data_IF_397637315830
#
_entry.id   IF_397637315830
#
_cell.length_a   1.000
_cell.length_b   1.000
_cell.length_c   1.000
_cell.angle_alpha   90.00
_cell.angle_beta   90.00
_cell.angle_gamma   90.00
#
_symmetry.space_group_name_H-M   'P 1'
#
loop_
_entity.id
_entity.type
_entity.pdbx_description
1 polymer ?
#
# COMPACT_ATOMS: atom_id res chain seq x y z
N UNK A 1 -0.44 19.56 -7.93
CA UNK A 1 -1.58 18.57 -8.14
C UNK A 1 -1.93 18.63 -6.77
N UNK A 2 -2.81 18.26 -6.06
CA UNK A 2 -3.52 17.61 -4.88
C UNK A 2 -2.92 15.84 -4.91
N UNK A 3 -2.55 15.94 -4.05
CA UNK A 3 -2.15 13.99 -3.44
C UNK A 3 -3.21 13.41 -3.39
N UNK A 4 -3.46 12.79 -4.26
CA UNK A 4 -4.40 11.21 -3.95
C UNK A 4 -4.87 11.39 -2.39
N UNK A 5 -4.11 11.41 -1.59
CA UNK A 5 -3.69 10.97 -0.02
C UNK A 5 -4.78 11.63 0.84
N UNK A 6 -4.99 12.79 0.33
CA UNK A 6 -6.00 13.34 0.77
C UNK A 6 -7.28 13.68 0.74
N UNK A 7 -7.75 12.66 -0.30
CA UNK A 7 -9.29 11.99 -0.20
C UNK A 7 -9.17 10.77 -0.64
N UNK A 8 -9.05 10.21 0.38
CA UNK A 8 -8.81 8.42 0.24
C UNK A 8 -10.04 7.35 -0.03
N UNK A 9 -11.20 8.29 -0.41
CA UNK A 9 -12.86 7.94 -0.34
C UNK A 9 -13.03 7.80 -1.37
N UNK A 10 -12.15 8.94 -2.29
CA UNK A 10 -12.15 9.16 -3.44
C UNK A 10 -10.96 7.80 -4.33
N UNK A 11 -9.86 8.09 -4.34
CA UNK A 11 -8.61 7.63 -4.64
C UNK A 11 -8.30 6.35 -3.79
N UNK A 12 -8.74 6.03 -2.90
CA UNK A 12 -8.74 4.50 -1.76
C UNK A 12 -8.91 3.61 -2.68
N UNK A 13 -7.88 2.19 -2.94
CA UNK A 13 -8.14 0.97 -3.36
C UNK A 13 -8.22 0.22 -2.43
N UNK A 14 -9.30 -0.89 -2.15
CA UNK A 14 -9.80 -1.63 -1.06
C UNK A 14 -9.21 -3.14 -1.59
N UNK A 15 -8.18 -3.79 -0.49
CA UNK A 15 -7.82 -5.02 -0.58
C UNK A 15 -8.54 -5.49 0.98
N UNK A 16 -9.65 -6.37 0.98
CA UNK A 16 -10.39 -6.45 2.22
C UNK A 16 -10.10 -5.63 3.14
N UNK A 17 -10.31 -5.30 4.81
CA UNK A 17 -10.62 -4.37 5.41
C UNK A 17 -8.88 -3.64 5.06
N UNK A 18 -8.66 -3.46 4.08
CA UNK A 18 -6.80 -2.41 3.90
C UNK A 18 -7.44 -1.78 2.68
N UNK A 19 -7.03 -0.70 3.16
CA UNK A 19 -7.24 0.86 1.77
C UNK A 19 -5.55 1.36 1.28
N UNK A 20 -5.59 1.69 0.03
CA UNK A 20 -4.94 1.72 -0.12
C UNK A 20 -4.66 3.50 -0.73
N UNK A 21 -3.95 4.59 -0.80
CA UNK A 21 -3.84 5.44 -1.91
C UNK A 21 -2.32 5.45 -2.07
N UNK A 22 -2.03 6.01 -3.95
CA UNK A 22 -1.21 5.60 -4.53
C UNK A 22 -0.55 7.46 -4.70
N UNK A 23 0.11 8.04 -4.92
CA UNK A 23 0.40 8.83 -5.49
C UNK A 23 1.60 8.56 -6.68
N UNK A 24 1.39 8.23 -7.62
CA UNK A 24 2.03 7.98 -8.76
C UNK A 24 2.98 8.98 -9.04
N UNK A 25 3.13 10.18 -9.03
CA UNK A 25 3.72 11.69 -8.69
C UNK A 25 4.86 11.69 -8.15
N UNK A 26 4.86 11.79 -7.18
CA UNK A 26 5.45 11.31 -5.75
C UNK A 26 5.98 10.13 -5.78
N UNK A 27 5.63 8.82 -6.37
CA UNK A 27 6.34 7.24 -5.98
C UNK A 27 5.86 6.95 -4.65
N UNK A 28 4.96 7.29 -4.41
CA UNK A 28 4.38 7.09 -2.69
C UNK A 28 3.69 6.48 -2.52
N UNK A 29 3.39 5.97 -1.27
CA UNK A 29 1.46 5.37 -1.32
C UNK A 29 0.83 5.45 0.45
N UNK A 30 0.43 5.33 0.83
CA UNK A 30 -0.30 5.14 2.21
C UNK A 30 -1.35 4.08 2.21
N UNK A 31 -1.04 3.01 3.23
CA UNK A 31 -2.08 2.09 3.53
C UNK A 31 -2.59 2.58 4.83
N UNK A 32 -3.81 1.56 4.32
CA UNK A 32 -4.86 1.93 6.19
C UNK A 32 -5.38 0.62 6.58
N UNK A 33 -4.88 0.09 7.32
CA UNK A 33 -5.38 -1.24 7.87
C UNK A 33 -6.23 -1.60 9.39
N UNK A 34 -6.49 -2.01 9.45
CA UNK A 34 -7.24 -2.58 10.68
C UNK A 34 -5.99 -3.04 11.74
N UNK A 35 -5.29 -2.90 12.91
CA UNK A 35 -5.10 -3.02 13.65
C UNK A 35 -5.01 -3.80 15.12
N UNK A 36 -5.21 -4.36 15.80
CA UNK A 36 -5.39 -4.80 17.13
C UNK A 36 -4.73 -3.83 18.55
N UNK A 37 -5.33 -2.96 18.50
CA UNK A 37 -5.10 -2.05 20.03
C UNK A 37 -5.74 -3.24 20.86
N UNK A 38 -5.14 -2.26 22.17
CA UNK A 38 -5.49 -2.72 23.85
C UNK A 38 -7.15 -3.14 23.77
N UNK A 39 -7.63 -2.52 23.87
CA UNK A 39 -9.06 -2.01 24.14
C UNK A 39 -9.88 -2.60 22.60
N UNK A 40 -9.94 -2.13 21.84
CA UNK A 40 -10.60 -2.45 20.65
C UNK A 40 -9.46 -2.39 19.09
N UNK A 41 -9.84 -2.67 18.13
CA UNK A 41 -9.28 -2.59 16.83
C UNK A 41 -9.34 -1.25 16.43
N UNK A 42 -8.21 -0.66 15.68
CA UNK A 42 -8.25 0.86 15.37
C UNK A 42 -7.87 1.05 14.42
N UNK A 43 -8.07 1.77 12.96
CA UNK A 43 -7.52 1.52 11.62
C UNK A 43 -6.40 2.30 11.60
N UNK A 44 -5.16 2.07 11.10
CA UNK A 44 -3.88 2.65 11.44
C UNK A 44 -3.45 3.20 9.97
N UNK A 45 -3.22 4.47 9.99
CA UNK A 45 -2.61 4.33 8.45
C UNK A 45 -0.72 4.49 8.55
N UNK A 46 -0.01 4.34 7.68
CA UNK A 46 1.22 3.93 7.56
C UNK A 46 1.77 4.21 5.74
N UNK A 47 2.59 5.40 5.70
CA UNK A 47 3.46 6.12 4.62
C UNK A 47 4.25 5.21 4.03
N UNK A 48 4.30 4.85 2.68
CA UNK A 48 5.89 4.18 2.25
C UNK A 48 6.21 4.98 1.22
N UNK A 49 7.32 5.97 1.18
CA UNK A 49 7.67 7.14 0.95
C UNK A 49 8.68 6.76 -0.39
N UNK A 50 8.65 5.65 -1.38
CA UNK A 50 9.25 4.75 -2.32
C UNK A 50 9.24 3.33 -2.49
N UNK A 51 8.87 3.38 -3.76
CA UNK A 51 8.89 2.30 -4.70
C UNK A 51 9.95 0.81 -3.75
N UNK A 52 11.03 1.28 -3.20
CA UNK A 52 12.36 0.31 -2.45
C UNK A 52 11.24 -0.11 -1.25
N UNK A 53 10.97 0.86 0.02
CA UNK A 53 10.05 0.74 0.71
C UNK A 53 8.51 -0.42 0.67
N UNK A 54 8.26 0.12 -0.72
CA UNK A 54 6.98 -0.43 -0.66
C UNK A 54 7.09 -2.09 -0.92
N UNK A 55 8.23 -2.22 -2.04
CA UNK A 55 8.63 -4.08 -2.05
C UNK A 55 9.19 -4.80 -1.12
N UNK A 56 9.94 -3.82 0.17
CA UNK A 56 10.35 -4.29 1.21
C UNK A 56 9.48 -4.91 1.81
N UNK A 57 8.31 -4.13 2.18
CA UNK A 57 7.37 -4.14 2.91
C UNK A 57 6.37 -5.19 2.45
N UNK A 58 6.04 -5.55 1.06
CA UNK A 58 5.45 -6.41 0.29
C UNK A 58 6.17 -7.55 0.63
N UNK A 59 7.48 -7.67 0.86
CA UNK A 59 7.95 -9.26 0.89
C UNK A 59 8.04 -9.73 2.37
N UNK A 60 8.27 -8.93 3.57
CA UNK A 60 8.26 -8.89 4.51
C UNK A 60 6.16 -9.46 5.49
N UNK A 61 5.18 -8.61 4.70
CA UNK A 61 3.82 -8.77 4.72
C UNK A 61 3.32 -10.19 4.21
N UNK A 62 4.07 -10.68 2.70
CA UNK A 62 3.83 -11.85 2.27
C UNK A 62 4.32 -13.11 2.73
N UNK A 63 5.52 -12.82 3.70
CA UNK A 63 5.87 -13.65 4.29
C UNK A 63 5.14 -13.69 5.50
N UNK A 64 4.92 -12.82 6.14
CA UNK A 64 4.12 -12.84 7.61
C UNK A 64 2.35 -13.46 7.94
N UNK A 65 2.04 -13.23 6.30
CA UNK A 65 0.92 -14.19 5.87
C UNK A 65 0.83 -15.77 5.46
N UNK A 66 2.13 -16.00 5.59
CA UNK A 66 2.11 -17.93 5.61
C UNK A 66 2.58 -17.86 6.56
N UNK A 67 3.65 -17.38 7.35
CA UNK A 67 4.13 -18.25 8.76
C UNK A 67 3.09 -17.84 9.82
N UNK A 68 2.34 -16.51 10.07
CA UNK A 68 1.26 -16.71 10.97
C UNK A 68 0.17 -15.73 10.84
N UNK A 69 -0.70 -16.33 9.89
CA UNK A 69 -1.95 -15.42 9.39
C UNK A 69 -2.65 -15.76 10.64
N UNK A 70 -2.37 -16.69 11.37
CA UNK A 70 -3.58 -16.05 12.86
C UNK A 70 -3.52 -14.75 13.36
N UNK A 71 -2.03 -14.37 13.51
CA UNK A 71 -1.28 -13.63 14.41
C UNK A 71 -1.40 -12.16 13.31
N UNK A 72 -1.57 -12.31 12.26
CA UNK A 72 -1.32 -11.48 10.93
C UNK A 72 -2.37 -11.60 10.01
N UNK A 73 -4.16 -11.46 10.28
CA UNK A 73 -5.20 -11.91 9.81
C UNK A 73 -5.26 -10.97 8.63
N UNK A 74 -4.90 -9.69 8.59
CA UNK A 74 -4.59 -8.61 7.44
C UNK A 74 -3.75 -8.85 6.49
N UNK A 75 -2.39 -9.70 6.91
CA UNK A 75 -0.93 -9.28 5.98
C UNK A 75 -1.24 -9.79 4.74
N UNK A 76 -1.80 -10.33 4.37
CA UNK A 76 -2.22 -11.32 2.98
C UNK A 76 -2.61 -9.45 2.11
N UNK A 77 -3.48 -9.56 2.64
CA UNK A 77 -4.37 -7.85 2.11
C UNK A 77 -3.59 -6.94 1.88
N UNK A 78 -2.59 -6.54 2.78
CA UNK A 78 -1.54 -5.42 2.93
C UNK A 78 -0.57 -5.57 1.68
N UNK A 79 0.25 -6.97 1.73
CA UNK A 79 0.71 -7.45 0.49
C UNK A 79 0.71 -7.20 -1.03
N UNK A 80 -0.91 -7.30 -0.88
CA UNK A 80 -1.35 -7.25 -2.63
C UNK A 80 -1.88 -5.85 -2.52
N UNK A 81 -2.20 -4.98 -1.61
CA UNK A 81 -2.02 -3.67 -1.49
C UNK A 81 -0.59 -2.83 -1.88
N UNK A 82 -0.02 -3.78 -1.36
CA UNK A 82 1.67 -3.22 -1.84
C UNK A 82 1.97 -3.29 -3.01
N UNK A 83 1.94 -4.81 -3.60
CA UNK A 83 1.97 -4.66 -5.11
C UNK A 83 1.50 -4.34 -5.92
N UNK A 84 0.02 -3.83 -5.75
CA UNK A 84 -0.52 -3.05 -6.50
C UNK A 84 0.17 -1.46 -6.57
N UNK A 85 0.32 -0.93 -5.91
CA UNK A 85 0.91 0.50 -5.40
C UNK A 85 2.50 0.37 -6.04
N UNK A 86 2.88 -0.57 -5.90
CA UNK A 86 4.29 -1.07 -6.73
C UNK A 86 4.49 -0.61 -8.03
N UNK A 87 3.30 -1.58 -8.87
CA UNK A 87 3.12 -1.93 -9.86
C UNK A 87 2.31 -0.55 -10.69
N UNK A 88 1.67 -0.15 -9.99
CA UNK A 88 1.25 1.38 -10.70
C UNK A 88 2.35 2.16 -10.79
N UNK A 89 3.24 2.30 -9.77
CA UNK A 89 4.52 3.24 -10.15
C UNK A 89 5.36 3.01 -11.12
N UNK A 90 5.66 1.60 -11.14
CA UNK A 90 6.68 1.16 -12.05
C UNK A 90 5.89 1.56 -13.49
N UNK A 91 4.44 0.94 -13.75
CA UNK A 91 3.85 1.60 -14.78
C UNK A 91 3.77 2.91 -15.27
N UNK A 92 3.71 3.37 -14.49
CA UNK A 92 3.58 5.48 -14.23
C UNK A 92 4.71 5.68 -14.82
N UNK A 93 5.76 5.10 -14.46
CA UNK A 93 7.40 5.72 -14.62
C UNK A 93 7.81 5.24 -16.02
N UNK A 94 7.41 3.63 -16.44
CA UNK A 94 7.66 3.46 -17.66
C UNK A 94 6.85 4.34 -18.70
N UNK A 95 5.66 4.72 -18.48
CA UNK A 95 4.48 5.27 -19.19
C UNK A 95 5.26 6.81 -19.37
N UNK A 96 6.43 7.29 -18.78
CA UNK A 96 6.96 8.48 -18.53
C UNK A 96 8.26 8.34 -19.74
N UNK A 97 9.34 7.16 -18.95
CA UNK A 97 10.35 7.16 -19.71
C UNK A 97 10.59 7.09 -21.51
N UNK A 98 8.86 6.02 -22.00
CA UNK A 98 8.77 5.97 -23.37
C UNK A 98 7.91 7.00 -23.84
N UNK A 99 7.54 8.50 -23.19
CA UNK A 99 7.33 9.58 -24.06
C UNK A 99 8.85 10.53 -23.66
N UNK A 100 9.59 9.90 -23.36
CA UNK A 100 10.95 11.43 -23.42
C UNK A 100 12.41 10.71 -24.35
N UNK A 101 11.83 9.33 -24.93
CA UNK A 101 12.99 8.36 -26.00
C UNK A 101 12.55 8.41 -27.33
#
# INVERSE_FOLDING_TARGET
MTSPHTDPDRHGVSFGAVVVTVDVDLGDCIISAPQPGLICTTRRKKRFNSTDEIEGAYGIQLRLSRQKPKDHPHAKDIAVALKFAGQKIKAHNKKRGRKHA
#
